data_IF_936152043819
#
_entry.id   IF_936152043819
#
_cell.length_a   1.000
_cell.length_b   1.000
_cell.length_c   1.000
_cell.angle_alpha   90.00
_cell.angle_beta   90.00
_cell.angle_gamma   90.00
#
_symmetry.space_group_name_H-M   'P 1'
#
loop_
_entity.id
_entity.type
_entity.pdbx_description
1 polymer ?
#
# COMPACT_ATOMS: atom_id res chain seq x y z
N UNK A 1 -2.87 29.24 -15.92
CA UNK A 1 -4.23 29.90 -16.83
C UNK A 1 -5.22 28.42 -17.23
N UNK A 2 -4.46 27.02 -18.25
CA UNK A 2 -4.95 26.07 -18.56
C UNK A 2 -5.90 25.17 -17.82
N UNK A 3 -5.53 25.46 -16.49
CA UNK A 3 -6.08 24.21 -15.52
C UNK A 3 -7.76 24.82 -14.60
N UNK A 4 -8.64 24.06 -14.55
CA UNK A 4 -10.19 24.60 -14.12
C UNK A 4 -9.85 24.24 -12.74
N UNK A 5 -9.79 22.95 -12.69
CA UNK A 5 -9.57 22.48 -10.99
C UNK A 5 -8.37 21.47 -11.14
N UNK A 6 -7.84 21.16 -9.90
CA UNK A 6 -7.18 20.53 -9.41
C UNK A 6 -7.99 19.57 -7.94
N UNK A 7 -7.96 18.59 -8.16
CA UNK A 7 -8.62 17.25 -6.84
C UNK A 7 -7.29 16.22 -7.03
N UNK A 8 -7.07 16.27 -5.85
CA UNK A 8 -6.30 15.19 -4.98
C UNK A 8 -6.67 14.39 -3.86
N UNK A 9 -6.43 13.27 -4.42
CA UNK A 9 -6.60 12.04 -3.36
C UNK A 9 -5.13 11.73 -2.83
N UNK A 10 -5.41 11.42 -0.97
CA UNK A 10 -4.10 10.77 -1.01
C UNK A 10 -4.67 9.07 -0.39
N UNK A 11 -3.66 8.35 -0.90
CA UNK A 11 -4.57 6.79 -0.39
C UNK A 11 -4.66 6.59 -1.85
N UNK A 12 -4.65 4.93 -2.17
CA UNK A 12 -5.26 4.14 -3.05
C UNK A 12 -6.13 3.11 -2.66
N UNK A 13 -6.52 2.19 -3.46
CA UNK A 13 -7.32 0.80 -2.85
C UNK A 13 -6.91 0.13 -1.79
N UNK A 14 -6.67 0.37 -1.00
CA UNK A 14 -5.97 -0.46 0.64
C UNK A 14 -5.59 0.97 1.47
N UNK A 15 -5.66 2.35 1.43
CA UNK A 15 -5.53 3.07 2.04
C UNK A 15 -3.65 3.24 2.47
N UNK A 16 -2.79 2.79 1.27
CA UNK A 16 -1.70 3.54 1.06
C UNK A 16 -1.18 4.50 1.24
N UNK A 17 -0.55 4.95 2.31
CA UNK A 17 0.11 6.62 2.43
C UNK A 17 0.79 6.93 1.42
N UNK A 18 1.38 5.93 0.70
CA UNK A 18 2.54 5.99 0.14
C UNK A 18 1.95 6.53 -1.48
N UNK A 19 1.09 6.81 -1.76
CA UNK A 19 0.42 6.71 -2.74
C UNK A 19 -0.30 8.28 -2.59
N UNK A 20 -0.65 9.06 -4.08
CA UNK A 20 -1.80 9.29 -4.07
C UNK A 20 -2.10 9.76 -5.83
N UNK A 21 -3.25 10.59 -6.10
CA UNK A 21 -4.18 10.36 -6.94
C UNK A 21 -4.30 12.39 -7.08
N UNK A 22 -3.60 12.96 -8.27
CA UNK A 22 -3.82 14.14 -8.59
C UNK A 22 -4.47 14.62 -9.70
N UNK A 23 -5.89 14.54 -10.61
CA UNK A 23 -6.59 14.71 -10.92
C UNK A 23 -6.57 15.97 -11.65
N UNK A 24 -6.20 16.59 -12.70
CA UNK A 24 -6.20 17.98 -13.04
C UNK A 24 -7.43 17.88 -14.09
N UNK A 25 -8.08 19.27 -14.01
CA UNK A 25 -9.44 19.48 -15.26
C UNK A 25 -8.74 20.58 -15.72
N UNK A 26 -8.95 20.33 -17.12
CA UNK A 26 -8.55 21.59 -17.85
C UNK A 26 -9.02 22.45 -18.29
N UNK A 27 -9.47 23.97 -18.71
CA UNK A 27 -10.50 24.71 -19.41
C UNK A 27 -10.75 24.14 -21.28
N UNK A 28 -12.07 24.73 -21.19
CA UNK A 28 -12.52 23.86 -22.58
C UNK A 28 -11.59 24.25 -23.53
N UNK A 29 -11.35 23.32 -24.51
CA UNK A 29 -10.30 23.46 -25.40
C UNK A 29 -10.20 25.06 -26.15
N UNK A 30 -11.34 25.26 -26.57
CA UNK A 30 -11.60 27.34 -27.16
C UNK A 30 -11.01 27.97 -26.22
N UNK A 31 -10.88 27.80 -24.95
CA UNK A 31 -10.40 28.62 -24.04
C UNK A 31 -9.22 28.68 -23.26
N UNK A 32 -8.59 27.45 -24.08
CA UNK A 32 -6.59 27.54 -24.09
C UNK A 32 -6.17 27.17 -25.00
N UNK A 33 -4.64 28.01 -24.84
CA UNK A 33 -3.31 28.26 -25.73
C UNK A 33 -2.93 26.44 -26.34
N UNK A 34 -2.77 25.83 -25.28
CA UNK A 34 -1.88 24.64 -25.42
C UNK A 34 -2.88 23.24 -25.20
N UNK A 35 -2.77 22.79 -26.65
CA UNK A 35 -3.09 21.08 -26.58
C UNK A 35 -2.78 20.46 -24.86
N UNK A 36 -4.13 19.69 -24.91
CA UNK A 36 -3.49 18.45 -23.43
C UNK A 36 -2.54 17.60 -23.44
N UNK A 37 -2.03 17.39 -24.91
CA UNK A 37 -0.22 16.62 -25.45
C UNK A 37 0.89 17.98 -24.96
N UNK A 38 0.27 19.20 -25.05
CA UNK A 38 1.28 19.77 -24.45
C UNK A 38 1.58 20.28 -23.42
N UNK A 39 0.41 20.73 -22.32
CA UNK A 39 0.09 20.14 -21.18
C UNK A 39 0.58 19.29 -20.54
N UNK A 40 0.62 17.97 -21.13
CA UNK A 40 0.82 17.09 -20.64
C UNK A 40 2.44 16.84 -20.65
N UNK A 41 3.31 16.86 -21.82
CA UNK A 41 5.18 17.22 -22.02
C UNK A 41 5.63 18.21 -21.00
N UNK A 42 4.96 18.74 -20.77
CA UNK A 42 5.11 20.33 -20.01
C UNK A 42 5.53 19.75 -18.43
N UNK A 43 4.43 18.74 -17.70
CA UNK A 43 4.36 18.21 -16.80
C UNK A 43 5.00 17.39 -16.12
N UNK A 44 4.97 16.15 -17.20
CA UNK A 44 6.44 15.23 -17.59
C UNK A 44 7.73 16.03 -16.78
N UNK A 45 8.15 17.05 -17.68
CA UNK A 45 9.38 17.66 -17.47
C UNK A 45 9.76 18.40 -15.92
N UNK A 46 8.56 18.99 -15.49
CA UNK A 46 8.54 18.92 -13.91
C UNK A 46 8.39 18.40 -12.84
N UNK A 47 7.75 17.00 -13.28
CA UNK A 47 7.79 15.84 -12.17
C UNK A 47 8.58 15.64 -12.27
N UNK A 48 9.20 14.89 -13.54
CA UNK A 48 10.56 14.25 -13.40
C UNK A 48 12.19 14.84 -12.62
N UNK A 49 11.86 16.44 -11.98
CA UNK A 49 12.78 17.01 -11.09
C UNK A 49 12.49 16.59 -9.70
N UNK A 50 11.18 15.95 -9.45
CA UNK A 50 11.26 15.93 -7.97
C UNK A 50 11.43 14.20 -7.47
N UNK A 51 12.27 14.26 -7.16
CA UNK A 51 13.04 13.15 -6.48
C UNK A 51 12.43 12.50 -5.01
N UNK A 52 12.69 11.08 -5.66
CA UNK A 52 11.82 10.16 -4.26
C UNK A 52 10.27 9.81 -4.65
N UNK A 53 10.33 10.19 -6.51
CA UNK A 53 8.40 10.04 -6.81
C UNK A 53 8.38 9.57 -7.73
N UNK A 54 7.66 8.13 -7.87
CA UNK A 54 8.10 7.82 -9.26
C UNK A 54 5.84 7.99 -9.68
N UNK A 55 6.39 8.69 -10.71
CA UNK A 55 4.98 9.45 -11.35
C UNK A 55 4.78 8.94 -12.38
N UNK A 56 3.06 9.03 -12.81
CA UNK A 56 2.47 8.62 -14.10
C UNK A 56 1.46 9.16 -14.42
N UNK A 57 1.32 9.95 -15.87
CA UNK A 57 0.51 10.55 -16.41
C UNK A 57 -0.54 9.97 -17.56
N UNK A 58 -1.66 9.88 -16.61
CA UNK A 58 -2.34 9.07 -17.91
C UNK A 58 -3.62 10.01 -18.44
N UNK A 59 -4.28 10.25 -19.37
CA UNK A 59 -5.16 11.13 -20.17
C UNK A 59 -6.20 10.01 -20.33
N UNK A 60 -7.57 10.00 -19.80
CA UNK A 60 -8.66 9.80 -19.87
C UNK A 60 -9.35 9.06 -18.44
N UNK A 61 -10.77 8.70 -18.98
CA UNK A 61 -11.67 8.05 -18.18
C UNK A 61 -10.96 6.51 -17.10
N UNK A 62 -10.11 6.25 -17.35
CA UNK A 62 -9.06 4.97 -16.63
C UNK A 62 -8.02 5.38 -16.13
N UNK A 63 -7.59 6.20 -14.66
CA UNK A 63 -6.60 6.66 -14.09
C UNK A 63 -5.68 5.20 -13.84
N UNK A 64 -4.38 5.69 -14.37
CA UNK A 64 -3.52 4.37 -13.81
C UNK A 64 -3.29 3.26 -14.69
N UNK A 65 -3.92 3.06 -16.14
CA UNK A 65 -3.89 2.33 -17.00
C UNK A 65 -2.98 2.82 -17.97
N UNK A 66 -1.75 2.39 -18.61
CA UNK A 66 -0.66 2.76 -19.17
C UNK A 66 -1.09 1.96 -20.53
N UNK A 67 -1.41 2.78 -21.77
CA UNK A 67 -1.29 1.93 -22.90
C UNK A 67 -0.52 0.70 -23.69
N UNK A 68 0.44 0.35 -23.22
CA UNK A 68 1.15 -0.81 -23.43
C UNK A 68 1.11 -1.46 -21.97
N UNK A 69 1.16 -2.87 -22.17
CA UNK A 69 1.27 -3.46 -20.87
C UNK A 69 1.50 -5.09 -21.41
N UNK A 70 2.98 -5.37 -20.69
CA UNK A 70 3.08 -6.14 -20.98
C UNK A 70 3.28 -7.61 -19.70
N UNK A 71 2.73 -8.75 -19.66
CA UNK A 71 2.52 -9.50 -18.39
C UNK A 71 3.73 -9.90 -18.13
N UNK A 72 4.56 -10.86 -17.22
CA UNK A 72 5.84 -11.80 -16.98
C UNK A 72 4.99 -12.92 -15.67
N UNK A 73 4.70 -13.58 -16.18
CA UNK A 73 4.00 -14.97 -15.34
C UNK A 73 5.43 -15.67 -15.17
N UNK A 74 5.66 -16.42 -13.44
CA UNK A 74 5.97 -17.42 -12.79
C UNK A 74 5.92 -17.83 -11.26
N UNK A 75 6.08 -18.95 -11.09
CA UNK A 75 5.76 -19.34 -9.81
C UNK A 75 6.81 -18.67 -9.23
N UNK A 76 7.75 -18.58 -9.42
CA UNK A 76 9.23 -18.06 -8.69
C UNK A 76 9.73 -16.37 -8.75
N UNK A 77 9.04 -15.72 -7.32
CA UNK A 77 9.47 -14.02 -7.39
C UNK A 77 10.05 -13.68 -7.34
N UNK A 78 11.47 -14.03 -6.93
CA UNK A 78 12.86 -13.72 -7.45
C UNK A 78 13.54 -13.55 -9.00
N UNK A 79 13.05 -14.82 -9.79
CA UNK A 79 12.88 -14.80 -11.02
C UNK A 79 12.39 -13.80 -11.83
N UNK A 80 10.84 -14.25 -11.19
CA UNK A 80 10.04 -13.09 -12.11
C UNK A 80 10.60 -11.43 -12.12
N UNK A 81 10.68 -11.00 -10.29
CA UNK A 81 11.35 -9.81 -10.79
C UNK A 81 12.55 -9.41 -11.36
N UNK A 82 13.49 -10.01 -11.22
CA UNK A 82 14.55 -10.14 -12.51
C UNK A 82 14.39 -10.23 -13.63
N UNK A 83 13.16 -11.08 -14.55
CA UNK A 83 12.96 -10.78 -15.55
C UNK A 83 12.11 -9.48 -16.06
N UNK A 84 11.19 -9.47 -15.31
CA UNK A 84 10.21 -8.37 -15.21
C UNK A 84 11.28 -7.07 -15.48
N UNK A 85 12.27 -6.61 -14.63
CA UNK A 85 13.35 -5.67 -14.55
C UNK A 85 13.79 -5.71 -15.51
N UNK A 86 14.41 -6.34 -16.13
CA UNK A 86 14.95 -6.87 -17.63
C UNK A 86 14.33 -6.17 -18.68
N UNK A 87 12.77 -6.91 -18.97
CA UNK A 87 11.87 -6.26 -19.99
C UNK A 87 11.63 -4.93 -19.70
N UNK A 88 11.47 -4.50 -18.89
CA UNK A 88 11.60 -2.81 -18.10
C UNK A 88 12.35 -2.27 -18.78
N UNK A 89 13.78 -2.79 -18.59
CA UNK A 89 15.09 -2.33 -19.19
C UNK A 89 15.07 -1.90 -20.40
N UNK A 90 14.48 -3.43 -21.17
CA UNK A 90 14.66 -3.04 -22.72
C UNK A 90 13.35 -1.68 -22.96
N UNK A 91 12.00 -1.93 -22.65
CA UNK A 91 11.27 -1.06 -22.54
C UNK A 91 11.95 0.24 -22.88
N UNK A 92 12.56 0.99 -21.99
CA UNK A 92 12.93 2.18 -21.66
C UNK A 92 13.69 2.79 -23.01
N UNK A 93 14.80 1.60 -23.90
CA UNK A 93 15.83 1.44 -24.67
C UNK A 93 14.50 2.05 -26.21
N UNK A 94 13.20 1.84 -25.54
CA UNK A 94 12.22 2.38 -26.96
C UNK A 94 12.25 3.70 -27.28
N UNK A 95 12.77 3.97 -28.60
CA UNK A 95 12.08 5.43 -28.82
C UNK A 95 10.41 5.81 -28.93
N UNK A 96 10.60 6.16 -27.71
CA UNK A 96 8.74 7.29 -27.50
C UNK A 96 8.36 6.51 -26.90
N UNK A 97 8.79 5.29 -25.80
CA UNK A 97 8.59 5.07 -24.33
C UNK A 97 8.73 5.63 -23.16
N UNK A 98 7.76 5.95 -22.35
CA UNK A 98 7.65 6.97 -21.54
C UNK A 98 7.34 6.24 -20.07
N UNK A 99 7.16 6.58 -18.87
CA UNK A 99 7.08 5.97 -17.89
C UNK A 99 6.84 4.78 -17.49
N UNK A 100 8.27 3.92 -18.37
CA UNK A 100 8.12 2.61 -17.99
C UNK A 100 8.05 2.23 -16.24
N UNK A 101 7.65 1.41 -16.18
CA UNK A 101 8.00 0.98 -14.81
C UNK A 101 6.96 -0.40 -14.36
N UNK A 102 6.93 -1.30 -13.54
CA UNK A 102 6.37 -2.42 -13.02
C UNK A 102 5.13 -2.48 -12.01
N UNK A 103 4.20 -3.51 -12.14
CA UNK A 103 3.11 -3.53 -11.06
C UNK A 103 3.34 -3.32 -10.12
N UNK A 104 4.70 -3.87 -9.54
CA UNK A 104 5.40 -3.86 -7.95
C UNK A 104 5.88 -3.40 -8.07
N UNK A 105 5.16 -2.33 -7.08
CA UNK A 105 5.93 -0.94 -6.36
C UNK A 105 7.38 -0.97 -5.41
N UNK A 106 8.25 -1.96 -5.64
CA UNK A 106 9.36 -2.15 -4.87
C UNK A 106 9.18 -3.14 -3.75
N UNK A 107 9.84 -3.06 -2.78
CA UNK A 107 9.77 -3.49 -1.36
C UNK A 107 9.29 -2.47 -0.36
N UNK A 108 8.54 -2.68 0.93
CA UNK A 108 7.91 -1.89 1.75
C UNK A 108 8.57 -2.17 3.40
N UNK A 109 8.56 -1.55 4.24
CA UNK A 109 9.02 -2.09 5.59
C UNK A 109 7.63 -2.31 6.27
N UNK A 110 8.53 -3.58 6.74
CA UNK A 110 7.08 -4.35 7.68
C UNK A 110 8.59 -4.74 8.87
N UNK A 111 7.17 -5.09 9.82
CA UNK A 111 7.61 -5.73 10.89
C UNK A 111 7.42 -7.65 11.15
N UNK A 112 7.95 -8.67 11.40
CA UNK A 112 8.00 -10.30 10.70
C UNK A 112 7.67 -9.98 12.29
N UNK A 113 6.27 -10.44 12.96
CA UNK A 113 6.22 -10.77 14.04
C UNK A 113 6.43 -12.49 14.62
N UNK A 114 7.13 -12.87 14.43
CA UNK A 114 7.93 -14.73 15.10
C UNK A 114 6.97 -14.96 15.84
N UNK A 115 6.04 -16.04 16.32
CA UNK A 115 5.98 -16.71 17.42
C UNK A 115 6.29 -17.47 17.12
N UNK A 116 6.96 -17.81 18.82
CA UNK A 116 7.26 -19.31 19.54
C UNK A 116 6.21 -20.33 19.91
N UNK A 117 6.45 -21.06 18.59
CA UNK A 117 5.30 -21.89 18.43
C UNK A 117 5.55 -22.73 19.94
N UNK A 118 6.38 -23.34 20.37
CA UNK A 118 6.61 -24.31 21.72
C UNK A 118 6.15 -23.60 22.70
N UNK A 119 6.59 -22.46 23.11
CA UNK A 119 6.49 -21.69 24.23
C UNK A 119 4.33 -21.32 23.92
N UNK A 120 4.35 -21.04 22.98
CA UNK A 120 3.04 -20.68 22.91
C UNK A 120 2.03 -21.39 22.54
N UNK A 121 2.17 -22.84 22.27
CA UNK A 121 1.54 -23.37 22.62
C UNK A 121 1.00 -24.70 23.96
N UNK A 122 2.48 -24.31 24.48
CA UNK A 122 2.44 -24.99 26.05
C UNK A 122 1.50 -24.12 26.37
N UNK A 123 1.19 -22.83 26.38
CA UNK A 123 0.17 -21.25 27.46
C UNK A 123 -1.42 -21.64 26.60
N UNK A 124 -1.69 -21.73 25.26
CA UNK A 124 -2.91 -22.05 24.65
C UNK A 124 -2.78 -20.84 23.93
N UNK A 125 -1.87 -20.00 23.50
CA UNK A 125 -2.02 -19.31 22.81
C UNK A 125 -1.31 -19.49 21.47
N UNK A 126 -2.72 -18.93 20.38
CA UNK A 126 -2.43 -19.26 19.52
C UNK A 126 -2.09 -18.48 18.03
N UNK A 127 -1.92 -18.31 16.75
CA UNK A 127 -1.13 -17.31 15.72
C UNK A 127 -2.69 -16.54 15.46
N UNK A 128 -3.78 -17.13 15.82
CA UNK A 128 -5.12 -15.86 15.58
C UNK A 128 -5.31 -15.60 16.85
N UNK A 129 -5.16 -15.71 17.95
CA UNK A 129 -4.94 -14.69 18.98
C UNK A 129 -4.01 -13.28 18.94
N UNK A 130 -2.78 -14.05 18.37
CA UNK A 130 -1.63 -12.70 17.88
C UNK A 130 -2.18 -11.92 17.23
N UNK A 131 -2.82 -12.30 16.29
CA UNK A 131 -3.01 -11.38 15.40
C UNK A 131 -4.52 -10.87 15.04
N UNK A 132 -5.13 -10.91 16.47
CA UNK A 132 -6.31 -10.10 17.38
C UNK A 132 -6.05 -9.10 17.63
N UNK A 133 -4.79 -9.43 18.46
CA UNK A 133 -4.03 -8.35 19.82
C UNK A 133 -3.62 -7.66 18.54
N UNK A 134 -2.96 -7.43 18.07
CA UNK A 134 -2.20 -6.53 16.54
C UNK A 134 -3.25 -6.00 16.00
N UNK A 135 -4.20 -6.69 16.13
CA UNK A 135 -5.00 -6.03 14.73
C UNK A 135 -5.21 -4.32 14.96
N UNK A 136 -5.65 -3.98 16.24
CA UNK A 136 -5.51 -2.65 16.91
C UNK A 136 -4.73 -1.61 16.46
N UNK A 137 -3.18 -1.90 16.63
CA UNK A 137 -2.26 -1.64 16.33
C UNK A 137 -2.34 -0.96 15.06
N UNK A 138 -2.59 -1.58 14.36
CA UNK A 138 -2.08 -1.79 12.49
C UNK A 138 -3.53 -1.42 11.84
N UNK A 139 -5.03 -2.07 12.14
CA UNK A 139 -6.08 -1.73 11.87
C UNK A 139 -7.26 -0.55 12.51
N UNK A 140 -8.03 -0.22 12.04
CA UNK A 140 -8.82 -0.11 12.61
C UNK A 140 -10.05 -1.17 12.90
N UNK A 141 -9.93 -1.28 14.04
CA UNK A 141 -11.82 -1.68 14.27
C UNK A 141 -12.90 -0.87 14.33
N UNK A 142 -13.92 -1.46 13.41
CA UNK A 142 -14.99 -1.41 13.24
C UNK A 142 -15.92 -2.01 14.51
N UNK A 143 -16.73 -0.85 15.43
CA UNK A 143 -16.91 -1.22 16.91
C UNK A 143 -18.75 -0.85 16.68
N UNK A 144 -19.28 -0.78 15.81
CA UNK A 144 -20.72 -0.17 15.22
C UNK A 144 -20.98 1.33 14.58
N UNK A 145 -22.02 1.59 14.61
CA UNK A 145 -22.36 2.71 14.55
C UNK A 145 -22.92 3.80 15.36
N UNK A 146 -22.59 4.76 14.92
CA UNK A 146 -23.32 6.21 16.10
C UNK A 146 -23.89 7.12 14.81
N UNK A 147 -25.46 7.83 15.80
CA UNK A 147 -26.28 8.34 14.49
C UNK A 147 -26.20 9.69 15.15
N UNK A 148 -25.67 10.92 14.33
CA UNK A 148 -25.03 12.00 15.22
C UNK A 148 -26.82 12.81 15.31
N UNK A 149 -26.58 14.15 15.36
CA UNK A 149 -27.73 14.41 16.09
C UNK A 149 -28.41 15.49 14.85
N UNK A 150 -27.51 15.06 13.25
CA UNK A 150 -28.57 15.78 11.94
C UNK A 150 -28.76 14.19 11.07
N UNK A 151 -29.00 12.83 12.12
CA UNK A 151 -29.36 11.82 11.76
C UNK A 151 -28.63 11.18 10.46
N UNK A 152 -27.11 11.78 10.54
CA UNK A 152 -25.90 10.64 10.06
C UNK A 152 -25.79 9.74 10.82
N UNK A 153 -25.36 8.42 10.09
CA UNK A 153 -24.55 7.52 10.30
C UNK A 153 -22.83 7.89 10.31
N UNK A 154 -22.48 7.24 11.22
CA UNK A 154 -21.03 7.51 11.26
C UNK A 154 -20.33 6.47 11.93
N UNK A 155 -19.62 5.49 11.61
CA UNK A 155 -18.37 4.94 11.95
C UNK A 155 -18.17 4.81 13.60
N UNK A 156 -17.97 4.26 14.20
CA UNK A 156 -16.88 4.08 15.42
C UNK A 156 -16.02 3.16 15.48
N UNK A 157 -14.89 3.68 15.11
CA UNK A 157 -13.72 2.56 15.28
C UNK A 157 -12.71 2.99 15.97
N UNK A 158 -11.88 2.06 16.39
CA UNK A 158 -11.21 1.74 17.53
C UNK A 158 -9.67 1.38 17.17
N UNK A 159 -8.84 2.14 17.86
CA UNK A 159 -7.43 2.56 17.18
C UNK A 159 -6.44 2.72 18.47
N UNK A 160 -5.43 1.66 18.23
CA UNK A 160 -4.44 2.45 19.63
C UNK A 160 -4.10 3.53 19.41
N UNK A 161 -3.62 4.04 20.51
CA UNK A 161 -3.34 5.28 20.50
C UNK A 161 -2.01 5.43 19.87
N UNK A 162 -1.27 6.44 18.75
CA UNK A 162 -0.16 6.86 18.18
C UNK A 162 0.82 6.93 18.72
N UNK A 163 1.05 7.11 19.98
CA UNK A 163 1.96 6.93 21.07
C UNK A 163 2.42 5.51 21.62
N UNK A 164 1.59 5.01 21.44
CA UNK A 164 1.19 3.26 22.16
C UNK A 164 1.98 2.48 20.67
N UNK A 165 2.27 3.13 19.69
CA UNK A 165 2.48 2.12 18.43
C UNK A 165 3.58 2.70 17.53
N UNK A 166 5.16 3.36 18.13
CA UNK A 166 6.02 4.08 17.71
C UNK A 166 6.96 3.45 17.23
N UNK A 167 7.14 2.34 18.06
CA UNK A 167 8.31 1.65 18.38
C UNK A 167 8.25 0.25 18.24
N UNK A 168 9.38 -0.68 18.13
CA UNK A 168 9.16 -2.34 18.24
C UNK A 168 8.71 -2.45 19.39
N UNK A 169 9.26 -1.91 20.59
CA UNK A 169 8.65 -1.95 22.25
C UNK A 169 7.45 -2.18 22.69
N UNK A 170 6.83 -1.40 22.01
CA UNK A 170 5.08 -1.03 21.92
C UNK A 170 4.40 -2.05 21.32
N UNK A 171 4.73 -2.64 20.40
CA UNK A 171 4.14 -4.18 20.31
C UNK A 171 4.90 -5.28 21.06
N UNK A 172 5.39 -5.74 20.80
CA UNK A 172 6.28 -6.29 22.54
C UNK A 172 5.36 -6.17 23.76
N UNK A 173 5.56 -4.85 24.26
CA UNK A 173 4.50 -4.75 25.03
C UNK A 173 2.98 -5.12 25.06
N UNK A 174 2.21 -5.56 23.59
CA UNK A 174 0.69 -5.49 23.73
C UNK A 174 0.51 -6.84 24.67
N UNK A 175 -0.68 -6.36 25.45
CA UNK A 175 -1.35 -7.37 26.17
C UNK A 175 -1.62 -8.76 25.68
N UNK A 176 -1.32 -9.91 25.63
CA UNK A 176 -2.37 -11.22 24.90
C UNK A 176 -2.80 -11.76 26.09
N UNK A 177 -4.09 -12.08 26.17
CA UNK A 177 -5.04 -13.04 27.44
C UNK A 177 -4.95 -14.44 26.79
N UNK A 178 -4.25 -15.00 27.60
CA UNK A 178 -3.94 -16.21 27.48
C UNK A 178 -4.87 -17.40 28.28
N UNK A 179 -5.80 -18.09 27.47
CA UNK A 179 -7.07 -18.96 27.56
C UNK A 179 -6.95 -19.84 28.59
N UNK A 180 -7.71 -19.68 29.41
CA UNK A 180 -7.78 -20.46 30.94
C UNK A 180 -8.43 -20.41 32.33
N UNK A 181 -8.59 -21.07 32.86
CA UNK A 181 -9.22 -20.89 34.45
C UNK A 181 -9.42 -19.22 34.63
N UNK A 182 -7.80 -19.01 34.62
CA UNK A 182 -7.45 -17.26 35.13
C UNK A 182 -7.31 -16.40 34.14
N UNK A 183 -7.69 -16.49 33.18
CA UNK A 183 -7.48 -15.42 32.21
C UNK A 183 -5.89 -14.17 32.44
N UNK A 184 -5.03 -15.22 32.29
CA UNK A 184 -3.28 -14.68 32.61
C UNK A 184 -2.98 -13.40 31.25
N UNK A 185 -3.06 -12.26 31.58
CA UNK A 185 -2.11 -11.26 30.66
C UNK A 185 -1.21 -11.61 30.41
N UNK A 186 -0.18 -11.64 29.23
CA UNK A 186 1.22 -11.71 29.44
C UNK A 186 1.39 -10.54 28.04
N UNK A 187 2.73 -10.25 27.89
CA UNK A 187 3.08 -9.10 26.59
C UNK A 187 3.38 -10.03 25.93
N UNK A 188 3.21 -9.59 24.53
CA UNK A 188 3.23 -10.57 23.50
C UNK A 188 4.97 -10.98 22.93
N UNK A 189 5.87 -10.11 23.31
CA UNK A 189 7.21 -10.22 23.79
C UNK A 189 7.71 -11.86 24.47
N UNK A 190 6.49 -12.20 25.31
CA UNK A 190 7.10 -12.95 26.09
C UNK A 190 6.86 -14.59 24.94
N UNK A 191 6.34 -14.42 23.84
CA UNK A 191 5.83 -15.79 23.27
C UNK A 191 6.14 -15.58 21.39
N UNK A 192 6.81 -14.21 21.22
CA UNK A 192 6.91 -13.50 20.04
C UNK A 192 8.02 -13.02 19.81
N UNK A 193 8.86 -12.86 18.90
CA UNK A 193 9.81 -11.72 18.92
C UNK A 193 9.49 -10.88 17.38
N UNK A 194 9.48 -9.47 17.61
CA UNK A 194 9.14 -8.72 16.39
C UNK A 194 10.09 -7.94 15.87
N UNK A 195 10.68 -8.60 14.64
CA UNK A 195 11.80 -7.91 13.63
C UNK A 195 11.43 -6.82 12.40
N UNK A 196 12.15 -5.62 12.42
CA UNK A 196 12.17 -4.83 11.36
C UNK A 196 12.41 -6.10 10.04
N UNK A 197 11.22 -5.70 8.62
CA UNK A 197 11.89 -6.82 7.31
C UNK A 197 11.21 -6.07 6.41
N UNK A 198 11.66 -6.46 5.17
CA UNK A 198 11.56 -5.57 3.85
C UNK A 198 10.55 -6.75 3.01
N UNK A 199 9.39 -6.47 2.93
CA UNK A 199 8.34 -7.55 2.19
C UNK A 199 8.08 -6.80 0.68
N UNK A 200 7.42 -7.80 0.39
CA UNK A 200 7.24 -7.14 -1.25
C UNK A 200 5.53 -6.14 -1.11
N UNK A 201 5.63 -4.89 -1.90
CA UNK A 201 4.50 -3.84 -1.71
C UNK A 201 3.40 -4.77 -2.39
N UNK A 202 3.65 -5.40 -3.20
CA UNK A 202 2.21 -6.12 -3.58
C UNK A 202 2.38 -7.22 -4.73
N UNK A 203 2.04 -8.28 -4.68
CA UNK A 203 1.96 -9.91 -5.26
C UNK A 203 0.36 -9.70 -5.60
N UNK A 204 0.75 -9.69 -7.45
CA UNK A 204 -0.63 -10.11 -7.92
C UNK A 204 -0.63 -11.74 -8.94
N UNK A 205 -1.45 -12.22 -8.68
CA UNK A 205 -1.52 -13.26 -9.67
C UNK A 205 -3.00 -13.65 -10.68
N UNK A 206 -2.39 -14.21 -11.75
CA UNK A 206 -2.72 -14.67 -12.66
C UNK A 206 -3.23 -16.11 -12.99
N UNK A 207 -4.19 -16.39 -13.41
CA UNK A 207 -4.07 -18.18 -13.82
C UNK A 207 -3.79 -19.00 -12.07
N UNK A 208 -2.89 -18.19 -10.88
CA UNK A 208 -2.52 -19.29 -9.74
C UNK A 208 -1.22 -19.16 -10.42
N UNK A 209 -0.41 -18.23 -10.76
CA UNK A 209 1.20 -17.95 -10.94
C UNK A 209 0.99 -16.57 -10.84
N UNK A 210 1.87 -16.37 -10.14
CA UNK A 210 2.79 -14.86 -9.71
C UNK A 210 2.51 -14.22 -11.17
N UNK A 211 2.17 -13.06 -11.49
CA UNK A 211 2.20 -11.91 -12.41
C UNK A 211 2.95 -10.47 -11.99
N UNK A 212 3.97 -10.12 -12.64
CA UNK A 212 4.11 -8.59 -12.74
C UNK A 212 4.01 -8.20 -14.07
N UNK A 213 3.30 -7.11 -14.37
CA UNK A 213 2.90 -5.89 -15.81
C UNK A 213 4.09 -5.06 -15.34
N UNK A 214 4.32 -5.08 -16.66
CA UNK A 214 5.50 -4.02 -17.23
C UNK A 214 5.00 -2.81 -17.84
#
# INVERSE_FOLDING_TARGET
>A
PEVDYVYTAIGGQGDAVDEGRVFVKLVPKGERSRSQAQVVADLRAELATLAGLTTSISTGWQPGQKQIQGQVEGPEASELTRLAQAVAGEMRQVPGAVEVGLSTKGQKPELDVQLDRGLAGSIGVTVGQVAQALRPAFAWIDVGDWIDPSGETRDVTIRMAPESRTVVADLESLPLVVPGAQSAVIPLGQVARVHPSIGPARIDHLNRDRVITV
#
